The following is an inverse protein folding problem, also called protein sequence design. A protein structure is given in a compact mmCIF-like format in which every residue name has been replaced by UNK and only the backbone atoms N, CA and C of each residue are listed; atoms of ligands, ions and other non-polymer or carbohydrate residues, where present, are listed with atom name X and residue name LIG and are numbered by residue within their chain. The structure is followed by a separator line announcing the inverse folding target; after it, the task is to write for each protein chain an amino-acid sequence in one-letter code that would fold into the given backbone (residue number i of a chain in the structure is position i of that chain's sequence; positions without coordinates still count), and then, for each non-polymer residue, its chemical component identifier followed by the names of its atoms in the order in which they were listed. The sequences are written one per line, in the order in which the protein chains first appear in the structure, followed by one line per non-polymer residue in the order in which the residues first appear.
data_IF_604067932732
#
_entry.id   IF_604067932732
#
_cell.length_a   1.000
_cell.length_b   1.000
_cell.length_c   1.000
_cell.angle_alpha   90.00
_cell.angle_beta   90.00
_cell.angle_gamma   90.00
#
_symmetry.space_group_name_H-M   'P 1'
#
loop_
_entity.id
_entity.type
_entity.pdbx_description
1 polymer ?
#
# COMPACT_ATOMS: atom_id res chain seq x y z
N UNK A 1 19.53 10.60 -11.02
CA UNK A 1 20.36 10.16 -12.16
C UNK A 1 19.61 10.07 -13.25
N UNK A 2 18.69 8.73 -14.23
CA UNK A 2 18.39 8.92 -15.46
C UNK A 2 17.22 10.09 -15.49
N UNK A 3 16.59 10.27 -14.78
CA UNK A 3 15.81 11.63 -14.93
C UNK A 3 16.42 12.67 -15.35
N UNK A 4 17.54 13.06 -15.15
CA UNK A 4 18.08 14.15 -14.63
C UNK A 4 19.31 14.26 -16.51
N UNK A 5 19.24 13.29 -16.81
CA UNK A 5 19.94 12.51 -17.99
C UNK A 5 19.41 12.61 -19.02
N UNK A 6 17.62 12.63 -18.90
CA UNK A 6 16.88 12.20 -19.96
C UNK A 6 16.68 10.93 -20.66
N UNK A 7 17.05 9.66 -20.01
CA UNK A 7 16.85 8.43 -20.34
C UNK A 7 15.52 8.27 -19.87
N UNK A 8 14.58 8.67 -20.40
CA UNK A 8 13.29 8.50 -19.78
C UNK A 8 12.71 6.80 -19.83
N UNK A 9 12.80 6.15 -21.08
CA UNK A 9 13.04 5.07 -21.33
C UNK A 9 13.90 3.97 -20.04
N UNK A 10 14.82 4.00 -19.98
CA UNK A 10 15.62 3.32 -18.63
C UNK A 10 15.14 4.15 -17.11
N UNK A 11 14.38 5.35 -17.23
CA UNK A 11 13.96 5.45 -16.25
C UNK A 11 12.66 4.58 -15.98
N UNK A 12 11.72 4.41 -16.89
CA UNK A 12 10.42 3.88 -16.46
C UNK A 12 10.43 2.77 -16.58
N UNK A 13 11.56 1.54 -17.00
CA UNK A 13 12.18 0.34 -17.04
C UNK A 13 12.26 -0.12 -15.89
N UNK A 14 13.58 0.62 -15.06
CA UNK A 14 13.54 0.74 -13.75
C UNK A 14 12.61 0.90 -12.44
N UNK A 15 11.57 2.24 -12.51
CA UNK A 15 9.78 1.63 -12.24
C UNK A 15 9.25 1.06 -12.35
N UNK A 16 9.30 0.28 -13.40
CA UNK A 16 8.46 -1.35 -13.94
C UNK A 16 9.36 -2.09 -12.78
N UNK A 17 10.79 -2.51 -12.92
CA UNK A 17 11.32 -3.60 -12.17
C UNK A 17 10.86 -3.10 -11.00
N UNK A 18 11.23 -1.84 -10.14
CA UNK A 18 10.69 -1.68 -8.45
C UNK A 18 9.36 -2.14 -8.32
N UNK A 19 7.81 -1.75 -9.42
CA UNK A 19 6.90 -2.50 -8.68
C UNK A 19 6.62 -3.81 -9.27
N UNK A 20 7.54 -4.58 -10.06
CA UNK A 20 7.19 -5.89 -9.84
C UNK A 20 7.71 -6.82 -8.37
N UNK A 21 9.19 -5.87 -8.32
CA UNK A 21 9.79 -6.68 -7.10
C UNK A 21 9.37 -6.14 -6.23
N UNK A 22 8.48 -4.86 -5.64
CA UNK A 22 7.98 -4.48 -4.28
C UNK A 22 6.12 -5.22 -4.23
N UNK A 23 5.39 -5.05 -5.86
CA UNK A 23 4.30 -6.52 -5.70
C UNK A 23 4.71 -7.97 -5.03
N UNK A 24 5.75 -8.23 -5.68
CA UNK A 24 6.18 -9.55 -5.27
C UNK A 24 6.38 -9.99 -4.02
N UNK A 25 7.18 -8.98 -3.31
CA UNK A 25 7.75 -8.95 -1.92
C UNK A 25 5.94 -8.86 -0.62
N UNK A 26 5.47 -7.97 -1.28
CA UNK A 26 3.91 -7.71 -0.42
C UNK A 26 3.63 -8.34 -0.88
N UNK A 27 3.37 -9.98 -1.84
CA UNK A 27 2.39 -10.13 -2.17
C UNK A 27 2.78 -11.78 -1.44
N UNK A 28 4.01 -11.92 -1.42
CA UNK A 28 5.16 -12.98 -0.43
C UNK A 28 3.88 -12.52 0.75
N UNK A 29 4.11 -11.45 1.67
CA UNK A 29 3.91 -10.78 2.83
C UNK A 29 2.64 -11.46 3.05
N UNK A 30 1.96 -11.00 1.51
CA UNK A 30 0.30 -11.42 2.44
C UNK A 30 -0.17 -12.79 2.29
N UNK A 31 0.32 -13.71 1.38
CA UNK A 31 0.32 -15.01 1.61
C UNK A 31 0.50 -15.83 2.76
N UNK A 32 1.91 -15.30 3.48
CA UNK A 32 2.41 -16.02 4.79
C UNK A 32 1.20 -15.40 5.88
N UNK A 33 1.20 -14.30 5.84
CA UNK A 33 0.21 -13.25 7.05
C UNK A 33 -1.14 -13.96 6.92
N UNK A 34 -2.06 -14.51 5.39
CA UNK A 34 -3.18 -14.71 5.24
C UNK A 34 -3.25 -16.47 5.87
N UNK A 35 -2.20 -17.18 5.33
CA UNK A 35 -2.30 -18.83 5.54
C UNK A 35 -1.57 -19.38 7.22
N UNK A 36 -0.62 -18.15 7.46
CA UNK A 36 0.18 -18.94 8.63
C UNK A 36 -0.61 -18.14 9.96
N UNK A 37 -2.02 -16.68 9.48
CA UNK A 37 -2.40 -16.19 10.53
C UNK A 37 -1.94 -16.68 12.72
N UNK A 38 -2.58 -17.88 12.22
CA UNK A 38 -2.82 -18.15 13.82
C UNK A 38 -2.23 -19.14 14.25
N UNK A 39 -0.97 -19.52 13.25
CA UNK A 39 0.76 -19.71 13.38
C UNK A 39 1.58 -18.64 14.32
N UNK A 40 1.29 -17.49 13.60
CA UNK A 40 2.16 -16.43 13.96
C UNK A 40 1.76 -15.22 15.26
N UNK A 41 0.18 -15.21 15.32
CA UNK A 41 -0.20 -15.09 16.65
C UNK A 41 -0.32 -15.85 17.90
N UNK A 42 -0.39 -17.21 17.45
CA UNK A 42 -0.09 -18.49 18.85
C UNK A 42 1.66 -18.32 19.69
N UNK A 43 2.31 -17.73 18.59
CA UNK A 43 3.54 -17.18 19.50
C UNK A 43 3.09 -16.30 20.17
N UNK A 44 2.62 -15.08 20.20
CA UNK A 44 2.48 -14.46 21.32
C UNK A 44 1.34 -14.56 22.81
N UNK A 45 0.72 -15.48 22.30
CA UNK A 45 -0.72 -16.06 23.37
C UNK A 45 -1.00 -17.06 23.38
N UNK A 46 -1.17 -17.97 24.62
CA UNK A 46 -1.78 -19.24 24.47
C UNK A 46 -3.17 -18.90 24.74
N UNK A 47 -4.12 -17.62 25.16
CA UNK A 47 -5.53 -17.61 24.94
C UNK A 47 -6.21 -17.89 23.51
N UNK A 48 -6.86 -18.55 23.34
CA UNK A 48 -7.90 -19.28 22.15
C UNK A 48 -8.49 -18.29 21.81
N UNK A 49 -9.50 -17.52 22.43
CA UNK A 49 -10.50 -16.57 22.37
C UNK A 49 -9.69 -15.34 21.69
N UNK A 50 -8.39 -14.81 22.18
CA UNK A 50 -7.35 -13.60 21.93
C UNK A 50 -6.89 -14.13 20.12
N UNK A 51 -6.48 -15.26 20.49
CA UNK A 51 -6.15 -15.88 19.04
C UNK A 51 -7.07 -15.83 18.22
N UNK A 52 -7.94 -16.19 17.98
CA UNK A 52 -8.75 -15.88 16.66
C UNK A 52 -9.49 -14.10 16.71
N UNK A 53 -9.47 -13.60 18.09
CA UNK A 53 -9.49 -11.98 17.27
C UNK A 53 -8.44 -11.78 16.38
N UNK A 54 -7.51 -11.87 16.96
CA UNK A 54 -5.58 -11.16 16.72
C UNK A 54 -5.88 -11.87 15.33
N UNK A 55 -5.99 -13.17 14.76
CA UNK A 55 -5.75 -13.61 13.86
C UNK A 55 -6.45 -13.32 12.56
N UNK A 56 -7.84 -13.23 13.31
CA UNK A 56 -8.95 -12.46 11.87
C UNK A 56 -8.34 -11.39 11.78
N UNK A 57 -8.34 -9.86 13.13
CA UNK A 57 -7.43 -8.74 12.56
C UNK A 57 -6.40 -8.44 11.77
N UNK A 58 -5.56 -9.27 12.01
CA UNK A 58 -4.08 -9.61 10.79
C UNK A 58 -4.18 -9.68 9.41
N UNK A 59 -5.50 -11.12 9.55
CA UNK A 59 -6.03 -11.28 8.02
C UNK A 59 -6.71 -9.97 7.32
N UNK A 60 -7.98 -9.46 8.08
CA UNK A 60 -8.48 -8.43 7.44
C UNK A 60 -7.34 -6.97 7.03
N UNK A 61 -6.39 -6.31 8.18
CA UNK A 61 -5.66 -5.62 7.99
C UNK A 61 -4.39 -5.97 6.65
N UNK A 62 -4.05 -7.09 5.99
CA UNK A 62 -3.13 -7.53 5.23
C UNK A 62 -4.16 -7.42 3.90
N UNK A 63 -5.05 -7.67 3.49
CA UNK A 63 -6.18 -7.75 2.63
C UNK A 63 -5.78 -6.97 1.14
N UNK A 64 -5.19 -5.92 1.40
CA UNK A 64 -4.86 -5.12 0.39
C UNK A 64 -3.16 -4.68 0.14
N UNK A 65 -2.84 -5.80 0.92
CA UNK A 65 -1.35 -5.50 1.03
C UNK A 65 -0.37 -5.79 0.14
N UNK A 66 -0.96 -6.93 -0.85
CA UNK A 66 -0.47 -7.10 -2.31
C UNK A 66 0.00 -6.12 -3.14
N UNK A 67 -0.95 -5.09 -2.96
CA UNK A 67 -1.33 -3.56 -3.80
C UNK A 67 -0.19 -2.48 -3.69
N UNK A 68 0.25 -2.90 -2.20
CA UNK A 68 0.65 -1.44 -1.22
C UNK A 68 2.30 -1.67 -1.90
N UNK A 69 2.92 -2.60 -2.41
CA UNK A 69 4.24 -2.29 -3.06
C UNK A 69 4.45 -1.20 -4.57
N UNK A 70 3.14 -1.16 -5.03
CA UNK A 70 3.07 0.07 -6.44
C UNK A 70 2.89 1.04 -5.58
N UNK A 71 2.13 1.33 -4.84
CA UNK A 71 1.94 2.99 -4.45
C UNK A 71 3.45 3.23 -3.39
N UNK A 72 3.99 2.10 -3.14
CA UNK A 72 5.36 2.70 -2.20
C UNK A 72 6.27 3.65 -3.23
N UNK A 73 6.41 2.43 -4.21
CA UNK A 73 7.02 2.83 -5.67
C UNK A 73 7.13 3.66 -6.14
N UNK A 74 5.40 3.95 -6.61
CA UNK A 74 5.38 5.44 -7.17
C UNK A 74 5.44 6.68 -5.99
N UNK A 75 5.14 6.64 -4.69
CA UNK A 75 6.11 7.77 -3.68
C UNK A 75 7.27 7.67 -4.00
N UNK A 76 8.03 7.22 -3.77
CA UNK A 76 9.69 7.00 -3.93
C UNK A 76 9.83 7.30 -5.48
N UNK A 77 9.33 6.79 -6.75
CA UNK A 77 9.40 7.95 -7.59
C UNK A 77 9.60 8.99 -8.27
N UNK A 78 8.66 9.66 -7.52
CA UNK A 78 8.10 11.08 -7.81
C UNK A 78 9.10 11.83 -6.37
N UNK A 79 9.70 11.18 -5.24
CA UNK A 79 10.65 11.51 -4.73
C UNK A 79 11.88 12.02 -5.19
N UNK A 80 12.35 11.17 -6.15
CA UNK A 80 13.57 10.52 -7.03
C UNK A 80 14.04 11.63 -7.99
N UNK A 81 12.67 12.05 -8.17
CA UNK A 81 12.68 13.18 -9.46
C UNK A 81 12.53 14.47 -9.28
N UNK A 82 12.60 14.92 -8.10
CA UNK A 82 12.50 16.16 -7.29
C UNK A 82 10.89 16.52 -7.13
N UNK A 83 10.07 15.61 -7.71
CA UNK A 83 8.68 16.24 -6.81
C UNK A 83 8.53 15.64 -5.81
N UNK A 84 8.62 16.16 -4.87
CA UNK A 84 8.72 16.19 -3.30
C UNK A 84 7.25 15.87 -2.77
N UNK A 85 6.43 17.60 -3.34
CA UNK A 85 5.04 17.60 -2.74
C UNK A 85 4.09 16.49 -3.45
N UNK A 86 4.52 15.86 -4.36
CA UNK A 86 3.72 14.64 -5.23
C UNK A 86 3.58 13.66 -4.08
N UNK A 87 5.00 13.36 -3.63
CA UNK A 87 4.87 11.76 -2.80
C UNK A 87 4.40 12.64 -1.38
N UNK A 88 4.62 13.66 -0.72
CA UNK A 88 3.87 13.85 0.27
C UNK A 88 2.71 14.26 0.43
N UNK A 89 2.27 14.64 -0.74
CA UNK A 89 0.79 14.30 -1.28
C UNK A 89 -0.12 12.86 -1.34
N UNK A 90 1.11 12.02 -2.07
CA UNK A 90 0.52 10.49 -1.73
C UNK A 90 0.77 9.52 -0.65
N UNK A 91 2.36 9.92 0.20
CA UNK A 91 2.18 9.48 1.67
C UNK A 91 1.11 9.91 2.29
N UNK A 92 0.17 11.47 2.41
CA UNK A 92 -0.23 11.64 3.55
C UNK A 92 -2.11 11.17 2.69
N UNK A 93 -2.13 10.91 1.72
CA UNK A 93 -3.52 10.24 1.40
C UNK A 93 -3.11 8.51 2.18
N UNK A 94 -2.30 8.26 2.20
CA UNK A 94 -2.37 6.63 3.01
C UNK A 94 -2.82 6.84 4.77
N UNK A 95 -1.56 7.54 4.99
CA UNK A 95 -1.58 7.67 6.45
C UNK A 95 -2.60 8.73 6.81
N UNK A 96 -3.19 9.88 6.18
CA UNK A 96 -4.09 10.76 6.84
C UNK A 96 -5.56 11.00 6.20
N UNK A 97 -5.68 11.21 5.22
CA UNK A 97 -6.55 11.29 4.40
C UNK A 97 -7.56 10.75 4.04
N UNK A 98 -7.27 9.58 4.10
CA UNK A 98 -8.19 8.42 4.03
C UNK A 98 -8.25 7.32 5.36
N UNK A 99 -7.20 7.32 5.68
CA UNK A 99 -7.48 6.51 6.75
C UNK A 99 -8.07 7.09 8.38
N UNK A 100 -7.99 8.40 8.67
CA UNK A 100 -8.71 9.08 9.16
C UNK A 100 -10.39 9.08 9.09
N UNK A 101 -11.27 9.77 7.60
CA UNK A 101 -12.41 9.04 7.80
C UNK A 101 -12.38 7.21 7.29
N UNK A 102 -11.55 6.48 7.55
CA UNK A 102 -11.87 5.29 7.33
C UNK A 102 -12.65 4.59 8.56
N UNK A 103 -11.02 5.09 9.72
CA UNK A 103 -11.35 4.46 11.11
C UNK A 103 -12.24 5.36 11.96
N UNK A 104 -13.05 6.04 11.21
CA UNK A 104 -14.08 7.36 11.58
C UNK A 104 -15.32 6.62 11.19
N UNK A 105 -15.69 5.94 10.49
CA UNK A 105 -16.70 5.37 9.10
C UNK A 105 -17.14 3.78 9.51
N UNK A 106 -16.04 3.42 8.93
CA UNK A 106 -15.85 2.07 9.23
C UNK A 106 -16.41 1.06 10.49
N UNK A 107 -15.84 1.30 11.98
CA UNK A 107 -15.80 0.88 12.90
C UNK A 107 -17.11 1.16 13.78
N UNK A 108 -18.13 2.16 13.24
CA UNK A 108 -19.88 2.10 13.49
C UNK A 108 -20.75 1.47 13.03
N UNK A 109 -20.58 0.92 11.63
CA UNK A 109 -20.88 0.03 10.76
C UNK A 109 -20.77 -1.24 10.86
N UNK A 110 -19.12 -1.55 11.26
CA UNK A 110 -18.77 -2.96 10.77
C UNK A 110 -18.17 -3.61 12.14
N UNK A 111 -18.42 -2.53 13.41
CA UNK A 111 -17.36 -2.91 14.39
C UNK A 111 -16.06 -3.15 14.72
N UNK A 112 -15.82 -4.44 15.47
CA UNK A 112 -14.25 -4.42 15.38
C UNK A 112 -13.82 -4.56 14.29
N UNK A 113 -14.20 -5.34 13.25
CA UNK A 113 -13.84 -5.56 12.14
C UNK A 113 -13.33 -3.77 11.24
N UNK A 114 -14.86 -3.76 11.68
CA UNK A 114 -14.42 -2.07 10.35
C UNK A 114 -13.47 -1.10 10.95
N UNK A 115 -12.57 -1.42 12.58
CA UNK A 115 -11.59 -1.07 12.23
C UNK A 115 -10.58 -1.62 11.58
N UNK A 116 -9.84 -3.04 11.73
CA UNK A 116 -8.98 -3.55 11.25
C UNK A 116 -9.19 -3.31 9.26
N UNK A 117 -10.35 -2.82 9.10
CA UNK A 117 -10.55 -2.61 7.71
C UNK A 117 -10.12 -1.31 7.59
N UNK A 118 -10.06 -0.46 8.12
CA UNK A 118 -9.47 0.85 8.22
C UNK A 118 -8.36 1.40 7.47
N UNK A 119 -7.22 0.17 7.54
CA UNK A 119 -5.59 -0.01 7.14
C UNK A 119 -6.07 0.09 5.50
N UNK A 120 -6.79 -1.51 5.46
CA UNK A 120 -6.84 -2.07 3.88
C UNK A 120 -7.31 -0.87 2.98
N UNK A 121 -9.05 -0.42 3.35
CA UNK A 121 -9.77 0.24 2.46
C UNK A 121 -8.75 1.87 2.50
N UNK A 122 -7.83 2.44 3.31
CA UNK A 122 -6.86 3.57 2.93
C UNK A 122 -6.03 3.30 2.20
N UNK A 123 -5.22 2.31 2.27
CA UNK A 123 -3.90 1.62 1.18
C UNK A 123 -4.85 1.16 -0.09
N UNK A 124 -6.10 0.80 -0.27
CA UNK A 124 -6.72 0.59 -2.03
C UNK A 124 -6.90 2.25 -2.55
N UNK A 125 -7.67 2.76 -1.46
CA UNK A 125 -7.81 4.15 -2.14
C UNK A 125 -6.24 4.73 -2.54
N UNK A 126 -5.76 5.02 -1.68
CA UNK A 126 -4.19 5.86 -1.70
C UNK A 126 -3.45 5.27 -3.06
N UNK A 127 -3.57 3.41 -3.53
CA UNK A 127 -3.26 3.04 -4.16
C UNK A 127 -3.86 3.52 -5.69
N UNK A 128 -4.64 3.49 -5.27
CA UNK A 128 -5.94 4.01 -7.00
C UNK A 128 -5.20 5.67 -6.89
N UNK A 129 -5.05 6.41 -6.20
CA UNK A 129 -4.70 7.72 -6.21
C UNK A 129 -2.85 7.54 -6.77
N UNK A 130 -2.40 7.00 -5.96
CA UNK A 130 -0.95 6.98 -6.73
C UNK A 130 -0.78 6.31 -8.16
N UNK A 131 -1.59 5.48 -8.66
CA UNK A 131 -2.14 4.63 -9.94
C UNK A 131 -2.70 5.99 -11.03
N UNK A 132 -3.64 6.78 -10.38
CA UNK A 132 -4.04 7.79 -11.24
C UNK A 132 -2.74 8.85 -11.58
N UNK A 133 -2.25 9.34 -10.63
CA UNK A 133 -1.40 10.60 -10.53
C UNK A 133 -0.23 10.05 -10.89
N UNK A 134 0.39 8.90 -11.38
CA UNK A 134 1.49 7.98 -12.11
C UNK A 134 0.96 7.75 -13.58
N UNK A 135 -0.05 7.04 -13.76
CA UNK A 135 -0.79 7.38 -15.42
C UNK A 135 -0.71 8.57 -15.98
N UNK A 136 -1.52 10.30 -15.17
CA UNK A 136 -1.37 11.28 -16.09
C UNK A 136 -0.10 11.95 -16.45
N UNK A 137 1.18 11.35 -14.80
CA UNK A 137 2.13 12.00 -15.54
C UNK A 137 3.08 10.81 -16.54
N UNK A 138 3.16 9.67 -16.55
CA UNK A 138 3.54 8.98 -17.80
C UNK A 138 2.67 9.57 -19.13
N UNK A 139 1.98 9.83 -19.28
CA UNK A 139 1.07 10.40 -20.53
C UNK A 139 1.71 11.21 -20.82
N UNK A 140 2.19 12.83 -20.35
CA UNK A 140 2.91 13.88 -20.30
C UNK A 140 4.23 13.34 -21.06
N UNK A 141 4.57 12.22 -20.73
CA UNK A 141 6.23 11.82 -21.31
C UNK A 141 5.91 11.08 -22.47
N UNK A 142 5.21 10.40 -22.58
CA UNK A 142 4.89 9.28 -23.83
C UNK A 142 4.71 10.26 -25.06
N UNK A 143 4.18 11.76 -25.14
CA UNK A 143 4.02 12.24 -26.09
C UNK A 143 4.59 13.45 -26.26
N UNK A 144 6.65 13.36 -25.61
CA UNK A 144 7.41 13.92 -25.58
C UNK A 144 8.41 13.06 -26.19
#
# INVERSE_FOLDING_TARGET
FNFGAKQYDRMFRTVKLAIITGTILTTTGFLLGMFFSDLSVSLFTTDDELTAIAANALRISILLFPVVGFQIVISNFFQSIGKAKVSIFLSLTRQFIFLIPAILILPPVFGLNGAWAAMPVSDGLATLTAGYTFYRFYKTFKWL
#
